data_IF_425712105909
#
_entry.id   IF_425712105909
#
_cell.length_a   1.000
_cell.length_b   1.000
_cell.length_c   1.000
_cell.angle_alpha   90.00
_cell.angle_beta   90.00
_cell.angle_gamma   90.00
#
_symmetry.space_group_name_H-M   'P 1'
#
loop_
_entity.id
_entity.type
_entity.pdbx_description
1 polymer ?
#
# COMPACT_ATOMS: atom_id res chain seq x y z
N UNK A 1 5.53 -12.39 15.13
CA UNK A 1 6.10 -13.54 14.55
C UNK A 1 8.13 -14.06 14.06
N UNK A 2 8.31 -12.47 14.20
CA UNK A 2 9.80 -11.97 14.23
C UNK A 2 10.05 -11.39 15.61
N UNK A 3 9.62 -10.97 16.47
CA UNK A 3 9.77 -10.53 17.70
C UNK A 3 8.85 -10.94 19.06
N UNK A 4 8.60 -12.64 18.84
CA UNK A 4 7.37 -13.30 19.49
C UNK A 4 6.22 -12.90 20.07
N UNK A 5 6.11 -11.92 19.58
CA UNK A 5 4.60 -11.15 19.54
C UNK A 5 3.86 -11.76 18.63
N UNK A 6 2.44 -12.18 18.63
CA UNK A 6 1.06 -12.91 18.57
C UNK A 6 -0.11 -11.39 18.25
N UNK A 7 -0.03 -11.03 16.39
CA UNK A 7 -1.05 -11.01 15.96
C UNK A 7 -2.15 -10.99 15.97
N UNK A 8 -3.30 -10.34 16.45
CA UNK A 8 -4.99 -10.97 15.85
C UNK A 8 -5.68 -9.79 15.11
N UNK A 9 -6.18 -10.48 14.17
CA UNK A 9 -6.85 -9.92 13.28
C UNK A 9 -8.50 -9.99 13.61
N UNK A 10 -8.99 -9.89 14.41
CA UNK A 10 -10.45 -9.97 14.87
C UNK A 10 -11.72 -9.27 13.77
N UNK A 11 -11.59 -8.52 13.34
CA UNK A 11 -12.40 -8.42 11.68
C UNK A 11 -12.20 -9.28 10.60
N UNK A 12 -11.23 -10.38 10.53
CA UNK A 12 -11.15 -11.56 9.82
C UNK A 12 -11.77 -12.57 10.34
N UNK A 13 -12.43 -12.63 11.68
CA UNK A 13 -13.11 -13.53 12.38
C UNK A 13 -14.04 -14.15 11.44
N UNK A 14 -14.12 -15.53 11.42
CA UNK A 14 -15.13 -16.00 9.91
C UNK A 14 -16.70 -15.86 10.75
N UNK A 15 -17.13 -15.87 12.00
CA UNK A 15 -18.43 -15.20 12.36
C UNK A 15 -18.89 -13.55 11.70
N UNK A 16 -17.69 -13.36 12.64
CA UNK A 16 -17.91 -11.28 12.15
C UNK A 16 -18.40 -11.18 10.20
N UNK A 17 -17.25 -12.23 9.82
CA UNK A 17 -17.40 -12.17 7.87
C UNK A 17 -18.64 -12.46 7.38
N UNK A 18 -19.19 -13.60 8.01
CA UNK A 18 -20.34 -14.46 7.76
C UNK A 18 -21.81 -13.33 8.13
N UNK A 19 -21.66 -12.63 9.32
CA UNK A 19 -22.48 -11.57 9.46
C UNK A 19 -22.69 -10.82 9.06
N UNK A 20 -21.04 -10.28 8.50
CA UNK A 20 -21.04 -8.71 7.61
C UNK A 20 -21.70 -8.87 5.99
N UNK A 21 -21.26 -9.98 5.72
CA UNK A 21 -21.64 -10.48 3.91
C UNK A 21 -23.35 -10.88 3.92
N UNK A 22 -24.09 -11.12 5.16
CA UNK A 22 -25.85 -11.17 5.60
C UNK A 22 -26.04 -9.75 5.60
N UNK A 23 -25.34 -8.76 5.55
CA UNK A 23 -26.30 -7.55 5.84
C UNK A 23 -26.50 -7.00 4.57
N UNK A 24 -27.78 -5.97 4.62
CA UNK A 24 -27.79 -4.97 3.32
C UNK A 24 -26.77 -3.80 3.05
N UNK A 25 -26.39 -4.27 1.63
CA UNK A 25 -25.60 -2.93 1.53
C UNK A 25 -25.64 -1.91 2.13
N UNK A 26 -26.47 -1.03 2.61
CA UNK A 26 -27.02 0.33 3.23
C UNK A 26 -26.42 0.42 4.67
N UNK A 27 -25.91 -0.91 5.49
CA UNK A 27 -25.67 -0.95 6.49
C UNK A 27 -23.85 -0.89 6.52
N UNK A 28 -23.44 -1.22 5.35
CA UNK A 28 -21.71 -1.09 5.21
C UNK A 28 -21.94 0.18 4.66
N UNK A 29 -22.65 0.76 3.87
CA UNK A 29 -22.47 2.19 3.04
C UNK A 29 -23.92 2.61 2.96
N UNK A 30 -23.36 4.04 3.29
CA UNK A 30 -24.17 4.92 3.38
C UNK A 30 -24.35 6.03 3.06
N UNK A 31 -24.78 6.69 1.30
CA UNK A 31 -24.39 7.67 0.89
C UNK A 31 -22.51 7.22 0.65
N UNK A 32 -22.30 8.39 1.40
CA UNK A 32 -20.70 8.15 0.93
C UNK A 32 -19.35 8.03 2.05
N UNK A 33 -20.36 7.77 3.02
CA UNK A 33 -20.36 7.00 4.75
C UNK A 33 -19.89 5.54 4.51
N UNK A 34 -18.74 5.00 4.12
CA UNK A 34 -17.87 3.84 4.38
C UNK A 34 -18.46 2.91 6.55
N UNK A 35 -18.24 2.09 5.69
CA UNK A 35 -18.02 1.53 7.12
C UNK A 35 -19.45 1.98 8.33
N UNK A 36 -20.42 1.81 7.96
CA UNK A 36 -21.59 2.55 8.40
C UNK A 36 -22.30 2.08 9.74
N UNK A 37 -22.34 0.70 9.78
CA UNK A 37 -23.00 0.07 11.13
C UNK A 37 -21.78 0.00 12.24
N UNK A 38 -20.43 0.03 12.10
CA UNK A 38 -19.36 -0.04 12.56
C UNK A 38 -19.03 1.69 13.31
N UNK A 39 -19.28 2.65 12.54
CA UNK A 39 -19.61 3.83 13.29
C UNK A 39 -20.25 4.43 14.14
N UNK A 40 -21.85 3.42 13.25
CA UNK A 40 -22.96 3.44 14.47
C UNK A 40 -22.85 2.98 15.67
N UNK A 41 -22.39 1.51 15.79
CA UNK A 41 -22.18 0.48 16.70
C UNK A 41 -21.29 1.43 17.98
N UNK A 42 -20.16 2.07 17.41
CA UNK A 42 -18.97 2.70 18.44
C UNK A 42 -19.33 4.43 18.50
N UNK A 43 -20.22 4.95 17.99
CA UNK A 43 -20.21 6.44 18.10
C UNK A 43 -20.80 7.03 19.55
N UNK A 44 -20.75 6.39 20.47
CA UNK A 44 -21.08 6.67 22.08
C UNK A 44 -19.48 6.79 22.26
N UNK A 45 -18.66 5.54 22.58
CA UNK A 45 -18.01 4.89 22.84
C UNK A 45 -16.12 5.36 22.18
N UNK A 46 -16.37 6.04 21.17
CA UNK A 46 -15.05 6.93 20.74
C UNK A 46 -15.19 8.21 20.39
N UNK A 47 -14.24 9.18 20.58
CA UNK A 47 -14.18 10.50 19.87
C UNK A 47 -15.13 11.13 18.78
N UNK A 48 -15.19 11.94 18.65
CA UNK A 48 -16.40 12.13 16.96
C UNK A 48 -14.97 12.52 16.15
N UNK A 49 -13.97 12.43 15.87
CA UNK A 49 -12.75 12.61 15.22
C UNK A 49 -12.65 11.47 14.81
N UNK A 50 -12.63 10.55 15.73
CA UNK A 50 -12.21 9.14 14.91
C UNK A 50 -13.57 8.63 13.99
N UNK A 51 -14.50 8.71 14.70
CA UNK A 51 -15.89 8.56 14.22
C UNK A 51 -16.40 8.87 12.31
N UNK A 52 -15.91 10.09 12.91
CA UNK A 52 -15.92 11.42 11.36
C UNK A 52 -15.00 11.17 10.65
N UNK A 53 -13.85 10.52 11.01
CA UNK A 53 -12.42 10.65 10.20
C UNK A 53 -12.60 9.88 8.91
N UNK A 54 -11.64 10.18 8.00
CA UNK A 54 -11.60 9.89 6.58
C UNK A 54 -11.24 8.29 6.84
N UNK A 55 -11.36 7.20 5.87
CA UNK A 55 -10.36 6.14 5.71
C UNK A 55 -8.91 6.70 5.64
N UNK A 56 -7.90 5.96 6.33
CA UNK A 56 -6.83 5.76 6.09
C UNK A 56 -6.84 4.96 5.69
N UNK A 57 -5.72 4.35 4.83
CA UNK A 57 -4.81 3.23 4.73
C UNK A 57 -3.92 3.02 5.85
N UNK A 58 -3.11 1.86 5.97
CA UNK A 58 -1.67 1.56 6.72
C UNK A 58 -0.42 2.34 5.26
N UNK A 59 -0.33 3.70 5.15
CA UNK A 59 0.26 3.67 4.33
C UNK A 59 1.47 3.75 4.71
N UNK A 60 2.92 3.40 4.15
CA UNK A 60 4.08 3.17 4.30
C UNK A 60 4.57 4.87 4.13
N UNK A 61 5.45 5.17 4.54
CA UNK A 61 6.00 6.61 3.97
C UNK A 61 7.04 6.50 2.88
N UNK A 62 6.48 5.97 1.66
CA UNK A 62 7.31 4.97 0.79
C UNK A 62 7.63 5.93 0.01
N UNK A 63 7.14 7.27 -0.55
CA UNK A 63 8.31 8.60 -0.85
C UNK A 63 9.32 8.98 -0.53
N UNK A 64 8.99 9.33 1.43
CA UNK A 64 10.00 9.70 2.39
C UNK A 64 11.32 8.66 2.22
N UNK A 65 10.81 6.94 2.03
CA UNK A 65 11.91 6.15 2.22
C UNK A 65 12.79 5.95 0.79
N UNK A 66 11.72 6.00 -0.39
CA UNK A 66 12.48 6.10 -1.86
C UNK A 66 13.14 7.31 -1.92
N UNK A 67 13.14 8.73 -1.19
CA UNK A 67 13.86 9.91 -1.98
C UNK A 67 15.05 9.88 -0.79
N UNK A 68 14.80 8.93 0.73
CA UNK A 68 16.13 8.84 1.45
C UNK A 68 16.81 7.70 1.91
N UNK A 69 16.55 6.92 2.53
CA UNK A 69 17.03 5.36 3.03
C UNK A 69 17.44 4.45 1.79
N UNK A 70 16.03 4.60 0.96
CA UNK A 70 16.55 3.72 -0.52
C UNK A 70 16.50 4.19 -1.68
N UNK A 71 17.18 5.52 -1.32
CA UNK A 71 17.02 6.09 -2.76
C UNK A 71 18.36 5.82 -3.78
N UNK A 72 19.54 5.35 -2.78
CA UNK A 72 20.82 4.66 -3.59
C UNK A 72 20.44 3.01 -4.29
N UNK A 73 19.54 2.36 -3.26
CA UNK A 73 19.03 0.89 -3.92
C UNK A 73 18.56 1.10 -5.25
N UNK A 74 17.46 2.48 -5.04
CA UNK A 74 16.70 2.29 -5.93
C UNK A 74 17.77 2.75 -7.41
N UNK A 75 18.77 3.72 -7.20
CA UNK A 75 19.34 3.92 -8.37
C UNK A 75 20.07 2.67 -9.31
N UNK A 76 20.69 2.06 -7.80
CA UNK A 76 21.56 0.81 -7.74
C UNK A 76 21.19 -0.57 -8.65
N UNK A 77 19.32 -0.40 -8.50
CA UNK A 77 18.94 -1.97 -8.90
C UNK A 77 18.55 -1.13 -10.57
N UNK A 78 18.05 0.04 -10.70
CA UNK A 78 17.21 0.00 -11.68
C UNK A 78 17.71 0.95 -12.94
N UNK A 79 18.38 1.65 -12.49
CA UNK A 79 19.92 2.41 -12.99
C UNK A 79 20.72 1.52 -13.58
N UNK A 80 21.10 0.72 -12.96
CA UNK A 80 22.41 -0.53 -13.41
C UNK A 80 22.16 -1.01 -15.19
N UNK A 81 23.46 -0.55 -15.62
CA UNK A 81 23.67 -1.61 -17.28
C UNK A 81 22.52 -3.14 -17.29
N UNK A 82 23.06 -3.65 -16.12
CA UNK A 82 22.76 -5.00 -15.90
C UNK A 82 21.36 -5.21 -15.78
N UNK A 83 20.24 -4.05 -15.62
CA UNK A 83 19.20 -4.37 -14.86
C UNK A 83 18.67 -5.47 -15.64
N UNK A 84 18.07 -6.25 -14.78
CA UNK A 84 16.92 -7.16 -15.43
C UNK A 84 15.64 -7.03 -16.35
N UNK A 85 15.03 -6.09 -15.34
CA UNK A 85 14.19 -5.16 -15.52
C UNK A 85 13.86 -4.73 -17.45
N UNK A 86 15.21 -4.02 -17.90
CA UNK A 86 15.12 -3.67 -19.22
C UNK A 86 14.23 -5.08 -19.85
N UNK A 87 14.37 -6.51 -19.93
CA UNK A 87 14.00 -6.92 -20.81
C UNK A 87 12.00 -7.09 -20.77
N UNK A 88 11.50 -6.02 -19.70
CA UNK A 88 10.29 -5.78 -19.36
C UNK A 88 9.83 -4.33 -19.87
N UNK A 89 10.34 -3.45 -19.14
CA UNK A 89 10.22 -2.32 -19.14
C UNK A 89 11.22 -1.38 -20.13
N UNK A 90 10.85 -0.35 -21.21
CA UNK A 90 11.78 0.47 -21.70
C UNK A 90 12.56 1.39 -20.53
N UNK A 91 14.11 1.42 -20.24
CA UNK A 91 14.58 1.78 -19.85
C UNK A 91 14.49 3.31 -20.01
N UNK A 92 14.15 3.90 -20.83
CA UNK A 92 14.01 5.40 -20.90
C UNK A 92 12.38 5.96 -19.68
N UNK A 93 11.49 5.41 -19.70
CA UNK A 93 10.58 5.12 -19.48
C UNK A 93 11.17 4.90 -17.39
N UNK A 94 11.59 3.73 -17.39
CA UNK A 94 12.21 3.38 -15.74
C UNK A 94 13.08 4.76 -15.18
N UNK A 95 13.91 5.03 -15.79
CA UNK A 95 14.82 6.69 -15.70
C UNK A 95 13.71 7.09 -15.39
N UNK A 96 12.62 7.76 -16.03
CA UNK A 96 11.90 8.88 -16.05
C UNK A 96 11.28 8.98 -14.79
N UNK A 97 10.66 7.64 -14.46
CA UNK A 97 10.17 7.50 -13.12
C UNK A 97 11.02 7.96 -11.88
N UNK A 98 11.97 7.11 -11.99
CA UNK A 98 12.56 7.00 -10.74
C UNK A 98 13.90 9.13 -10.63
N UNK A 99 13.83 9.16 -11.68
CA UNK A 99 13.91 11.08 -11.59
C UNK A 99 12.85 11.75 -11.19
N UNK A 100 11.72 11.02 -11.22
CA UNK A 100 10.62 12.03 -11.14
C UNK A 100 9.95 12.90 -11.91
N UNK A 101 10.63 12.87 -13.18
CA UNK A 101 9.57 13.59 -14.15
C UNK A 101 8.45 13.04 -15.03
N UNK A 102 8.25 12.02 -14.41
CA UNK A 102 6.89 10.96 -15.35
C UNK A 102 5.51 11.47 -14.50
N UNK A 103 5.40 11.65 -12.75
CA UNK A 103 4.04 11.07 -12.57
C UNK A 103 4.22 12.07 -10.94
N UNK A 104 3.17 12.65 -10.64
CA UNK A 104 2.49 13.05 -9.49
C UNK A 104 3.18 11.97 -8.06
N UNK A 105 3.97 12.82 -7.39
CA UNK A 105 4.64 12.18 -6.04
C UNK A 105 3.73 10.97 -5.44
N UNK A 106 3.03 11.21 -5.51
CA UNK A 106 2.03 9.52 -4.36
C UNK A 106 2.08 8.66 -5.41
N UNK A 107 1.85 9.00 -6.65
CA UNK A 107 1.83 7.64 -7.91
C UNK A 107 3.00 7.05 -8.43
N UNK A 108 4.34 8.08 -7.86
CA UNK A 108 5.51 8.10 -8.15
C UNK A 108 5.92 6.81 -7.34
N UNK A 109 5.87 7.21 -6.40
CA UNK A 109 6.00 6.45 -5.27
C UNK A 109 5.75 4.89 -5.45
N UNK A 110 4.36 4.97 -5.60
CA UNK A 110 4.03 3.59 -5.78
C UNK A 110 4.53 2.66 -6.94
N UNK A 111 5.04 2.99 -8.01
CA UNK A 111 5.18 2.77 -9.28
C UNK A 111 6.82 2.44 -9.11
N UNK A 112 7.57 3.30 -8.64
CA UNK A 112 9.01 3.25 -8.69
C UNK A 112 9.07 1.67 -7.54
N UNK A 113 8.52 1.63 -6.17
CA UNK A 113 8.53 0.59 -5.26
C UNK A 113 8.31 -0.64 -6.64
N UNK A 114 6.93 -1.19 -7.03
CA UNK A 114 6.92 -1.75 -7.80
C UNK A 114 8.19 -2.11 -8.80
N UNK A 115 8.44 -0.89 -9.48
CA UNK A 115 9.50 -1.51 -10.49
C UNK A 115 10.89 -1.97 -9.38
N UNK A 116 11.03 -1.28 -8.46
CA UNK A 116 12.39 -2.06 -7.40
C UNK A 116 12.12 -3.52 -7.22
N UNK A 117 10.74 -3.50 -6.74
CA UNK A 117 10.63 -5.42 -6.44
C UNK A 117 10.55 -6.19 -7.65
N UNK A 118 10.11 -5.71 -8.94
CA UNK A 118 10.45 -6.86 -9.86
C UNK A 118 11.78 -7.27 -9.96
N UNK A 119 12.75 -5.29 -10.42
CA UNK A 119 14.10 -5.54 -10.53
C UNK A 119 14.65 -6.68 -9.51
N UNK A 120 14.04 -6.85 -7.90
CA UNK A 120 15.30 -7.40 -7.25
C UNK A 120 14.67 -9.30 -7.34
N UNK A 121 12.69 -9.32 -7.46
CA UNK A 121 13.04 -10.48 -8.12
C UNK A 121 13.92 -11.09 -8.96
N UNK A 122 13.47 -10.29 -10.62
CA UNK A 122 14.11 -11.16 -11.21
C UNK A 122 15.99 -11.01 -11.17
N UNK A 123 15.94 -10.36 -10.27
CA UNK A 123 17.77 -11.06 -9.89
C UNK A 123 18.05 -12.42 -8.82
N UNK A 124 16.96 -12.20 -8.18
CA UNK A 124 16.76 -13.96 -7.41
C UNK A 124 16.06 -14.81 -8.10
N UNK A 125 15.08 -14.95 -8.55
CA UNK A 125 14.48 -16.08 -9.21
C UNK A 125 14.73 -16.36 -10.80
N UNK A 126 16.11 -15.83 -10.99
CA UNK A 126 17.00 -16.10 -12.46
C UNK A 126 18.39 -16.52 -11.85
N UNK A 127 18.44 -16.95 -10.85
CA UNK A 127 19.92 -17.08 -10.14
C UNK A 127 20.67 -18.53 -10.41
#
# INVERSE_FOLDING_TARGET
>A
MAASLEGRSPFLDHEVAQFALRLPVAFRVRGARLKAVLRDAYRDRLPREVIEGRKRGFEVPLAAWLDGDLRDLVGDALLAPDARIAAYVEPAFVRAVVEGAAMRERNRAGLVYALLMLELWLRESRS
#
